data_IF_688698907252
#
_entry.id   IF_688698907252
#
_cell.length_a   1.000
_cell.length_b   1.000
_cell.length_c   1.000
_cell.angle_alpha   90.00
_cell.angle_beta   90.00
_cell.angle_gamma   90.00
#
_symmetry.space_group_name_H-M   'P 1'
#
loop_
_entity.id
_entity.type
_entity.pdbx_description
1 polymer ?
#
# COMPACT_ATOMS: atom_id res chain seq x y z
N UNK A 1 -3.78 22.08 -1.45
CA UNK A 1 -2.84 20.72 -1.06
C UNK A 1 -3.51 20.92 0.50
N UNK A 2 -3.32 21.72 1.70
CA UNK A 2 -3.14 21.56 2.57
C UNK A 2 -5.01 21.66 2.96
N UNK A 3 -6.00 21.97 2.48
CA UNK A 3 -7.12 22.18 3.10
C UNK A 3 -7.57 20.80 2.49
N UNK A 4 -7.40 20.15 1.63
CA UNK A 4 -7.94 19.01 0.88
C UNK A 4 -7.50 18.21 1.89
N UNK A 5 -6.15 17.96 2.20
CA UNK A 5 -5.47 16.91 2.92
C UNK A 5 -6.40 16.74 4.37
N UNK A 6 -6.48 18.10 5.11
CA UNK A 6 -7.15 18.01 6.15
C UNK A 6 -8.59 17.66 6.42
N UNK A 7 -9.08 18.14 5.17
CA UNK A 7 -10.66 17.69 4.78
C UNK A 7 -10.53 15.98 4.87
N UNK A 8 -10.23 15.51 4.02
CA UNK A 8 -9.82 13.93 3.69
C UNK A 8 -9.80 13.41 4.71
N UNK A 9 -8.12 13.77 5.57
CA UNK A 9 -8.15 13.22 7.03
C UNK A 9 -9.38 13.21 8.05
N UNK A 10 -9.52 13.74 7.90
CA UNK A 10 -10.72 14.42 9.05
C UNK A 10 -11.93 13.03 8.71
N UNK A 11 -12.50 13.23 7.24
CA UNK A 11 -13.45 12.26 6.56
C UNK A 11 -12.97 11.01 7.07
N UNK A 12 -11.51 10.15 6.40
CA UNK A 12 -11.49 9.17 6.66
C UNK A 12 -11.31 8.56 8.15
N UNK A 13 -11.26 9.53 9.56
CA UNK A 13 -10.48 9.00 10.57
C UNK A 13 -11.96 8.90 11.13
N UNK A 14 -12.96 9.30 10.55
CA UNK A 14 -14.50 9.76 11.23
C UNK A 14 -14.67 8.00 10.73
N UNK A 15 -14.32 7.46 9.73
CA UNK A 15 -14.57 5.99 9.21
C UNK A 15 -14.09 4.71 9.69
N UNK A 16 -14.03 4.84 10.45
CA UNK A 16 -13.36 3.89 11.49
C UNK A 16 -13.46 2.30 10.82
N UNK A 17 -14.00 2.15 10.07
CA UNK A 17 -14.21 0.45 9.34
C UNK A 17 -13.06 0.72 7.84
N UNK A 18 -13.49 1.91 7.37
CA UNK A 18 -12.26 2.08 6.48
C UNK A 18 -10.74 2.29 6.54
N UNK A 19 -10.09 2.14 7.76
CA UNK A 19 -8.79 2.81 8.11
C UNK A 19 -8.69 1.54 8.72
N UNK A 20 -9.38 0.64 9.70
CA UNK A 20 -9.10 -0.23 10.57
C UNK A 20 -9.31 -1.20 10.00
N UNK A 21 -10.16 -1.54 9.10
CA UNK A 21 -10.33 -2.84 8.33
C UNK A 21 -9.10 -3.64 7.66
N UNK A 22 -8.87 -2.82 6.69
CA UNK A 22 -7.43 -3.16 5.96
C UNK A 22 -6.18 -3.62 7.46
N UNK A 23 -6.10 -3.17 8.47
CA UNK A 23 -5.32 -2.88 9.42
C UNK A 23 -5.77 -4.16 9.96
N UNK A 24 -6.44 -4.83 10.39
CA UNK A 24 -7.45 -6.12 10.92
C UNK A 24 -7.24 -6.91 10.09
N UNK A 25 -7.18 -6.88 8.61
CA UNK A 25 -6.80 -8.21 7.41
C UNK A 25 -5.57 -8.25 7.32
N UNK A 26 -4.58 -7.43 7.76
CA UNK A 26 -3.18 -7.48 7.43
C UNK A 26 -3.29 -8.27 8.53
N UNK A 27 -3.20 -8.24 9.77
CA UNK A 27 -2.80 -8.33 11.16
C UNK A 27 -2.87 -10.11 10.74
N UNK A 28 -4.59 -10.35 10.54
CA UNK A 28 -5.77 -11.51 10.41
C UNK A 28 -4.35 -12.50 9.79
N UNK A 29 -3.70 -11.97 8.78
CA UNK A 29 -3.04 -12.65 7.49
C UNK A 29 -1.40 -13.38 7.67
N UNK A 30 -1.41 -12.33 8.72
CA UNK A 30 0.19 -12.54 9.55
C UNK A 30 0.30 -13.36 10.16
N UNK A 31 -1.04 -13.53 10.99
CA UNK A 31 -1.05 -14.49 12.17
C UNK A 31 -1.38 -15.94 11.33
N UNK A 32 -2.44 -15.82 10.58
CA UNK A 32 -3.12 -16.93 10.20
C UNK A 32 -2.56 -17.77 9.47
N UNK A 33 -1.44 -16.89 8.88
CA UNK A 33 -0.65 -17.51 7.51
C UNK A 33 0.46 -18.82 8.33
N UNK A 34 1.40 -18.38 9.42
CA UNK A 34 2.09 -19.10 10.08
C UNK A 34 1.35 -20.63 10.97
N UNK A 35 -0.07 -19.79 11.87
CA UNK A 35 -0.66 -21.35 12.30
C UNK A 35 -1.11 -22.07 10.93
N UNK A 36 -1.22 -22.18 9.72
CA UNK A 36 -1.54 -22.92 8.79
C UNK A 36 -0.58 -23.82 8.32
N UNK A 37 0.75 -23.02 8.47
CA UNK A 37 1.65 -24.39 7.65
C UNK A 37 2.33 -25.09 8.99
N UNK A 38 2.53 -26.54 8.99
CA UNK A 38 3.04 -26.92 9.55
C UNK A 38 4.74 -26.45 10.11
N UNK A 39 5.07 -26.07 10.93
CA UNK A 39 6.30 -25.20 11.49
C UNK A 39 7.45 -26.09 11.53
N UNK A 40 6.76 -27.40 11.95
CA UNK A 40 8.12 -28.55 12.22
C UNK A 40 8.69 -28.82 10.51
N UNK A 41 8.07 -28.41 9.36
CA UNK A 41 8.58 -29.39 8.49
C UNK A 41 9.64 -27.83 7.38
N UNK A 42 9.19 -26.59 7.95
CA UNK A 42 9.61 -25.55 6.68
C UNK A 42 10.37 -24.77 7.76
N UNK A 43 11.27 -23.60 7.28
CA UNK A 43 11.72 -23.06 7.80
C UNK A 43 11.54 -21.42 7.74
N UNK A 44 10.51 -21.01 8.98
CA UNK A 44 9.78 -19.97 8.55
C UNK A 44 10.75 -18.82 8.45
N UNK A 45 12.03 -18.86 8.53
CA UNK A 45 12.67 -17.73 8.46
C UNK A 45 13.06 -17.55 6.85
N UNK A 46 12.83 -18.32 5.90
CA UNK A 46 12.76 -17.95 4.51
C UNK A 46 11.16 -17.77 3.28
N UNK A 47 10.33 -18.14 4.49
CA UNK A 47 8.93 -17.53 3.77
C UNK A 47 8.48 -16.55 4.29
N UNK A 48 8.74 -16.23 5.71
CA UNK A 48 7.54 -14.82 6.57
C UNK A 48 7.99 -13.39 5.76
N UNK A 49 9.16 -13.56 4.61
CA UNK A 49 8.69 -12.06 3.30
C UNK A 49 7.55 -12.55 2.93
N UNK A 50 7.68 -13.57 1.87
CA UNK A 50 6.62 -14.07 0.95
C UNK A 50 5.06 -13.83 1.78
N UNK A 51 4.83 -14.04 2.74
CA UNK A 51 3.98 -13.83 3.88
C UNK A 51 3.26 -11.95 4.19
N UNK A 52 4.36 -11.43 4.31
CA UNK A 52 4.68 -9.67 4.35
C UNK A 52 3.93 -9.30 2.55
N UNK A 53 4.51 -9.69 2.13
CA UNK A 53 4.62 -9.16 0.59
C UNK A 53 3.08 -9.75 -0.33
N UNK A 54 2.65 -11.02 0.18
CA UNK A 54 0.86 -11.34 0.06
C UNK A 54 0.10 -10.63 0.61
N UNK A 55 0.29 -10.47 2.12
CA UNK A 55 -0.40 -9.51 2.71
C UNK A 55 -0.76 -8.04 2.68
N UNK A 56 0.60 -7.48 2.34
CA UNK A 56 0.54 -5.77 2.05
C UNK A 56 0.15 -5.95 0.78
N UNK A 57 -0.07 -6.68 -0.21
CA UNK A 57 -0.97 -6.77 -1.98
C UNK A 57 -1.98 -6.86 -1.35
N UNK A 58 -2.61 -7.70 -0.49
CA UNK A 58 -4.26 -8.03 -0.47
C UNK A 58 -4.63 -6.33 0.21
N UNK A 59 -4.38 -6.70 1.42
CA UNK A 59 -4.59 -5.24 2.18
C UNK A 59 -4.41 -4.00 1.59
N UNK A 60 -3.15 -3.56 0.52
CA UNK A 60 -3.39 -2.33 0.15
C UNK A 60 -4.36 -2.57 -1.04
N UNK A 61 -4.96 -3.29 -1.88
CA UNK A 61 -5.95 -3.60 -2.26
C UNK A 61 -7.10 -3.17 -1.52
N UNK A 62 -7.62 -4.09 -0.42
CA UNK A 62 -8.93 -3.32 -0.26
C UNK A 62 -8.74 -2.21 0.72
N UNK A 63 -7.52 -1.81 1.30
CA UNK A 63 -7.29 -0.36 1.60
C UNK A 63 -8.20 0.80 0.60
N UNK A 64 -7.54 0.54 -1.06
CA UNK A 64 -7.97 1.42 -1.60
C UNK A 64 -9.57 1.35 -2.93
N UNK A 65 -9.99 0.17 -2.08
CA UNK A 65 -11.15 0.09 -2.74
C UNK A 65 -12.51 0.33 -2.04
N UNK A 66 -13.17 1.29 -3.16
CA UNK A 66 -14.08 2.10 -3.10
C UNK A 66 -13.67 3.35 -2.33
N UNK A 67 -12.16 4.14 -2.80
CA UNK A 67 -11.59 4.62 -2.91
C UNK A 67 -12.40 5.76 -3.35
N UNK A 68 -12.62 6.14 -4.21
CA UNK A 68 -13.39 7.61 -5.29
C UNK A 68 -15.23 7.31 -5.20
N UNK A 69 -15.40 5.88 -5.15
CA UNK A 69 -17.14 5.57 -5.23
C UNK A 69 -17.85 5.98 -4.62
N UNK A 70 -17.70 6.64 -3.39
CA UNK A 70 -18.63 7.30 -2.77
C UNK A 70 -18.31 8.76 -2.79
N UNK A 71 -17.52 9.36 -3.20
CA UNK A 71 -17.54 10.60 -4.10
C UNK A 71 -17.63 10.81 -4.84
N UNK A 72 -17.98 9.72 -6.17
CA UNK A 72 -18.79 9.79 -7.40
C UNK A 72 -20.12 9.71 -6.67
N UNK A 73 -20.47 8.85 -6.22
CA UNK A 73 -22.01 8.58 -6.04
C UNK A 73 -22.82 10.00 -4.96
N UNK A 74 -22.09 10.81 -4.13
CA UNK A 74 -22.57 12.09 -3.65
C UNK A 74 -21.95 13.09 -4.60
N UNK A 75 -21.64 12.56 -5.82
CA UNK A 75 -21.51 14.12 -6.39
C UNK A 75 -20.39 14.74 -5.82
N UNK A 76 -19.57 15.03 -4.73
CA UNK A 76 -18.67 15.58 -4.32
C UNK A 76 -17.71 15.72 -5.24
N UNK A 77 -17.21 14.69 -5.88
CA UNK A 77 -15.94 14.47 -6.50
C UNK A 77 -16.43 15.51 -7.84
N UNK A 78 -17.75 15.70 -8.53
CA UNK A 78 -17.80 16.71 -9.22
C UNK A 78 -17.77 18.35 -8.79
N UNK A 79 -18.36 18.25 -7.30
CA UNK A 79 -17.96 19.58 -7.02
C UNK A 79 -16.38 20.21 -6.56
N UNK A 80 -15.78 19.29 -6.18
CA UNK A 80 -14.36 19.43 -5.47
C UNK A 80 -13.56 19.57 -7.10
N UNK A 81 -14.02 18.61 -8.52
CA UNK A 81 -13.48 19.42 -9.33
C UNK A 81 -13.82 20.71 -9.97
N UNK A 82 -15.25 21.27 -9.70
CA UNK A 82 -15.29 22.24 -10.18
C UNK A 82 -14.89 23.25 -9.44
N UNK A 83 -14.26 23.28 -8.17
CA UNK A 83 -13.56 24.24 -7.48
C UNK A 83 -12.02 24.07 -7.09
N UNK A 84 -11.53 23.18 -7.52
CA UNK A 84 -10.02 22.52 -7.41
C UNK A 84 -10.05 22.48 -8.97
N UNK A 85 -9.15 23.59 -10.09
CA UNK A 85 -8.63 23.77 -11.43
C UNK A 85 -8.01 22.32 -11.40
N UNK A 86 -6.86 22.01 -10.61
CA UNK A 86 -5.72 21.18 -11.07
C UNK A 86 -6.70 19.93 -10.03
N UNK A 87 -7.49 18.88 -10.83
CA UNK A 87 -7.77 17.59 -10.60
C UNK A 87 -6.70 16.44 -9.91
N UNK A 88 -5.41 16.58 -10.10
CA UNK A 88 -4.08 16.14 -10.06
C UNK A 88 -4.07 16.13 -8.10
N UNK A 89 -4.01 17.57 -7.65
CA UNK A 89 -4.05 18.18 -6.16
C UNK A 89 -5.09 16.74 -5.87
N UNK A 90 -6.58 16.90 -5.83
CA UNK A 90 -7.13 16.13 -5.03
C UNK A 90 -6.92 14.89 -5.05
N UNK A 91 -6.55 14.28 -6.38
CA UNK A 91 -5.96 12.89 -6.39
C UNK A 91 -4.75 12.49 -5.42
N UNK A 92 -3.62 13.34 -5.89
CA UNK A 92 -2.69 13.06 -4.62
C UNK A 92 -2.52 13.59 -3.24
N UNK A 93 -3.62 14.28 -3.00
CA UNK A 93 -3.91 14.24 -1.80
C UNK A 93 -4.88 13.58 -0.38
N UNK A 94 -5.62 12.72 -1.48
CA UNK A 94 -6.34 11.77 -1.34
C UNK A 94 -5.63 10.23 -1.25
N UNK A 95 -4.91 10.00 -2.20
CA UNK A 95 -3.52 8.49 -1.76
C UNK A 95 -2.48 9.12 -0.74
N UNK A 96 -2.25 10.44 -0.41
CA UNK A 96 -1.48 10.52 0.49
C UNK A 96 -1.98 10.48 2.01
N UNK A 97 -3.14 11.35 1.90
CA UNK A 97 -3.83 10.62 3.52
C UNK A 97 -4.12 9.16 3.44
N UNK A 98 -4.20 8.65 2.56
CA UNK A 98 -4.44 6.59 2.65
C UNK A 98 -3.09 6.13 3.06
N UNK A 99 -2.35 6.61 2.39
CA UNK A 99 -0.59 6.17 2.55
C UNK A 99 -0.48 6.74 4.04
N UNK A 100 -0.82 7.70 4.70
CA UNK A 100 -0.51 8.01 6.01
C UNK A 100 -1.10 7.34 7.10
N UNK A 101 -2.60 7.44 6.90
CA UNK A 101 -3.40 6.16 8.17
C UNK A 101 -3.64 5.34 7.62
N UNK A 102 -3.01 4.44 7.06
CA UNK A 102 -3.22 3.25 6.66
C UNK A 102 -2.05 2.44 6.29
N UNK A 103 -1.42 2.96 5.24
CA UNK A 103 0.06 2.62 4.29
C UNK A 103 1.42 2.50 5.16
N UNK A 104 1.51 3.83 6.14
CA UNK A 104 2.57 3.70 7.32
C UNK A 104 2.29 3.02 8.25
N UNK A 105 1.31 2.39 8.83
CA UNK A 105 0.84 1.41 10.21
C UNK A 105 0.90 0.19 9.41
N UNK A 106 0.81 -0.51 8.44
CA UNK A 106 0.66 -1.26 7.45
C UNK A 106 2.22 -1.72 7.48
N UNK A 107 2.78 -0.90 6.66
CA UNK A 107 4.74 -0.64 6.78
C UNK A 107 5.39 -1.16 8.23
N UNK A 108 5.19 -0.79 9.38
CA UNK A 108 5.09 -0.60 11.03
C UNK A 108 4.64 -2.33 11.44
N UNK A 109 3.05 -2.52 10.54
CA UNK A 109 3.01 -4.12 11.07
C UNK A 109 4.07 -5.25 10.73
N UNK A 110 4.34 -4.92 9.49
CA UNK A 110 5.17 -5.68 8.65
C UNK A 110 6.32 -5.60 8.96
N UNK A 111 7.21 -4.44 9.05
CA UNK A 111 8.34 -4.44 10.13
C UNK A 111 8.49 -5.18 11.62
N UNK A 112 7.25 -5.16 12.27
CA UNK A 112 7.27 -6.07 13.78
C UNK A 112 7.13 -7.37 13.62
N UNK A 113 6.41 -7.73 12.48
CA UNK A 113 6.55 -9.03 12.21
C UNK A 113 8.05 -9.43 11.26
N UNK A 114 8.26 -9.26 10.42
CA UNK A 114 9.48 -9.23 10.33
C UNK A 114 10.84 -9.31 11.27
N UNK A 115 10.49 -8.69 12.58
CA UNK A 115 11.50 -8.28 13.48
C UNK A 115 11.20 -9.55 14.46
N UNK A 116 10.17 -10.07 14.42
CA UNK A 116 9.11 -10.92 15.55
C UNK A 116 9.97 -12.16 14.65
N UNK A 117 10.69 -12.52 13.27
CA UNK A 117 10.73 -13.56 12.60
C UNK A 117 12.18 -13.37 12.54
N UNK A 118 13.38 -12.67 13.21
CA UNK A 118 14.14 -12.68 12.95
C UNK A 118 15.21 -12.01 12.54
N UNK A 119 14.92 -11.02 12.20
CA UNK A 119 15.41 -9.73 11.74
C UNK A 119 16.10 -9.16 12.58
N UNK A 120 17.56 -8.89 12.52
CA UNK A 120 17.96 -7.90 13.43
C UNK A 120 17.44 -6.67 13.47
N UNK A 121 17.04 -5.98 14.91
CA UNK A 121 16.65 -4.42 15.09
C UNK A 121 17.54 -3.68 14.15
N UNK A 122 18.45 -3.90 14.00
CA UNK A 122 19.73 -2.48 12.85
C UNK A 122 19.18 -2.50 11.47
N UNK A 123 18.60 -3.99 11.04
CA UNK A 123 17.64 -3.76 9.92
C UNK A 123 16.15 -3.51 9.62
N UNK A 124 15.34 -3.41 10.90
CA UNK A 124 14.15 -3.05 11.29
C UNK A 124 13.50 -1.61 10.47
N UNK A 125 14.29 -0.11 10.74
CA UNK A 125 14.61 0.84 9.41
C UNK A 125 14.35 1.12 8.51
N UNK A 126 15.23 0.03 7.76
CA UNK A 126 15.07 -0.55 6.55
C UNK A 126 14.33 -1.45 5.74
N UNK A 127 13.96 -2.22 6.87
CA UNK A 127 12.36 -2.66 6.11
C UNK A 127 11.10 -1.97 6.57
N UNK A 128 11.12 -0.86 7.52
CA UNK A 128 10.11 -0.14 7.16
C UNK A 128 10.12 0.93 6.31
N UNK A 129 11.51 1.28 5.69
CA UNK A 129 11.12 2.15 4.80
C UNK A 129 10.97 1.37 3.34
N UNK A 130 11.38 0.19 3.25
CA UNK A 130 10.87 -0.26 1.55
C UNK A 130 9.31 -0.75 1.82
N UNK A 131 9.00 -1.48 3.35
CA UNK A 131 7.16 -1.34 2.78
C UNK A 131 6.46 -0.44 3.02
N UNK A 132 7.09 0.64 3.80
CA UNK A 132 6.54 1.90 3.50
C UNK A 132 6.36 2.78 1.94
N UNK A 133 7.70 2.69 1.26
CA UNK A 133 7.68 2.74 -0.24
C UNK A 133 6.96 1.64 -0.79
N UNK A 134 7.21 0.58 -0.70
CA UNK A 134 5.90 -0.69 -1.24
C UNK A 134 4.52 -0.06 -1.01
N UNK A 135 4.19 0.33 -0.30
CA UNK A 135 2.72 0.62 0.07
C UNK A 135 2.58 2.02 -1.15
N UNK A 136 3.21 2.87 -0.89
CA UNK A 136 3.34 3.85 -1.72
C UNK A 136 3.05 3.92 -3.34
N UNK A 137 3.58 2.85 -3.57
CA UNK A 137 3.52 2.75 -4.73
C UNK A 137 2.18 1.76 -5.22
N UNK A 138 2.12 0.39 -4.22
CA UNK A 138 0.62 0.00 -4.40
C UNK A 138 -0.39 1.13 -4.16
N UNK A 139 -0.31 1.83 -3.22
CA UNK A 139 -1.59 2.71 -3.10
C UNK A 139 -1.93 3.71 -4.65
N UNK A 140 -1.18 4.03 -5.07
CA UNK A 140 -1.24 5.14 -6.69
C UNK A 140 -1.45 3.98 -6.89
N UNK A 141 -0.77 2.87 -7.88
CA UNK A 141 -1.34 1.89 -8.82
C UNK A 141 -3.01 1.60 -8.46
N UNK A 142 -3.20 1.02 -7.29
CA UNK A 142 -4.34 0.67 -7.39
C UNK A 142 -5.52 1.59 -7.10
N UNK A 143 -5.58 2.66 -6.91
CA UNK A 143 -5.91 4.04 -6.86
C UNK A 143 -6.09 4.29 -8.10
N UNK A 144 -5.20 4.36 -9.11
CA UNK A 144 -5.65 4.20 -10.41
C UNK A 144 -6.30 2.90 -11.26
N UNK A 145 -6.54 1.89 -10.38
CA UNK A 145 -7.17 0.78 -10.90
C UNK A 145 -8.61 1.24 -10.37
N UNK A 146 -8.74 1.70 -9.74
CA UNK A 146 -9.99 2.00 -8.84
C UNK A 146 -10.96 3.44 -9.61
N UNK A 147 -10.39 4.35 -9.92
CA UNK A 147 -10.68 5.43 -10.71
C UNK A 147 -10.86 5.03 -11.91
N UNK A 148 -10.45 4.21 -12.55
CA UNK A 148 -10.98 3.78 -14.00
C UNK A 148 -11.94 2.44 -13.82
N UNK A 149 -12.38 1.59 -12.70
CA UNK A 149 -13.59 1.24 -12.46
C UNK A 149 -14.95 1.78 -12.11
N UNK A 150 -14.93 2.97 -11.72
CA UNK A 150 -15.97 3.82 -11.21
C UNK A 150 -16.68 3.56 -12.39
N UNK A 151 -18.24 3.15 -11.92
CA UNK A 151 -19.21 2.50 -12.39
C UNK A 151 -19.40 1.44 -13.31
N UNK A 152 -17.83 0.69 -13.38
CA UNK A 152 -17.97 -0.64 -13.96
C UNK A 152 -17.68 -1.46 -13.26
N UNK A 153 -17.50 -1.52 -12.07
CA UNK A 153 -17.48 -2.71 -10.93
C UNK A 153 -16.09 -2.86 -10.50
N UNK A 154 -15.84 -2.80 -9.24
CA UNK A 154 -14.46 -3.16 -8.69
C UNK A 154 -13.74 -3.94 -9.17
N UNK A 155 -14.21 -5.07 -10.08
CA UNK A 155 -13.48 -6.47 -10.00
C UNK A 155 -12.56 -5.75 -11.56
N UNK A 156 -12.88 -4.69 -12.50
CA UNK A 156 -11.69 -4.29 -13.42
C UNK A 156 -11.27 -3.19 -13.04
N UNK A 157 -10.85 -2.49 -11.55
CA UNK A 157 -10.16 -2.27 -11.38
C UNK A 157 -9.01 -3.03 -11.00
N UNK A 158 -9.51 -4.21 -9.98
CA UNK A 158 -8.38 -4.70 -9.56
C UNK A 158 -7.77 -5.89 -10.98
N UNK A 159 -8.66 -6.16 -12.13
CA UNK A 159 -7.75 -7.06 -13.25
C UNK A 159 -6.52 -5.73 -13.97
N UNK A 160 -7.08 -4.82 -13.80
CA UNK A 160 -6.26 -3.39 -14.89
C UNK A 160 -4.85 -2.96 -13.76
N UNK A 161 -5.48 -3.24 -12.78
CA UNK A 161 -3.83 -2.86 -11.86
C UNK A 161 -3.06 -4.12 -10.99
N UNK A 162 -3.82 -5.11 -11.26
CA UNK A 162 -3.06 -5.99 -10.94
C UNK A 162 -1.39 -6.54 -11.56
N UNK A 163 -1.92 -6.48 -12.87
CA UNK A 163 -0.23 -6.91 -13.82
C UNK A 163 0.94 -5.26 -13.09
N UNK A 164 -0.18 -4.13 -13.22
CA UNK A 164 0.99 -3.21 -12.66
C UNK A 164 1.81 -3.37 -12.11
N UNK A 165 1.28 -4.32 -10.11
CA UNK A 165 1.61 -4.35 -8.55
C UNK A 165 2.74 -5.01 -9.42
N UNK A 166 3.01 -5.92 -10.20
CA UNK A 166 3.89 -6.79 -10.20
C UNK A 166 5.53 -7.09 -10.30
N UNK A 167 5.57 -5.40 -10.77
CA UNK A 167 7.42 -4.94 -10.99
C UNK A 167 7.22 -4.21 -9.54
N UNK A 168 6.43 -4.26 -8.79
CA UNK A 168 6.96 -3.34 -7.04
C UNK A 168 6.97 -4.73 -6.59
N UNK A 169 6.22 -5.48 -6.70
CA UNK A 169 6.31 -7.35 -5.78
C UNK A 169 7.67 -7.26 -5.90
N UNK A 170 8.17 -7.39 -7.17
CA UNK A 170 9.65 -8.31 -7.96
C UNK A 170 10.89 -7.35 -6.90
N UNK A 171 10.39 -5.59 -7.23
CA UNK A 171 11.56 -5.01 -6.67
C UNK A 171 11.16 -5.37 -5.17
N UNK A 172 10.18 -5.62 -4.35
CA UNK A 172 10.26 -5.47 -3.34
C UNK A 172 10.77 -6.56 -2.22
N UNK A 173 10.80 -7.79 -3.55
CA UNK A 173 11.50 -9.38 -3.21
C UNK A 173 13.13 -9.36 -3.85
N UNK A 174 13.28 -8.21 -4.38
CA UNK A 174 14.78 -7.61 -4.93
C UNK A 174 15.52 -7.05 -3.35
N UNK A 175 14.71 -5.69 -2.75
CA UNK A 175 15.05 -5.11 -1.91
C UNK A 175 15.21 -5.78 -0.54
N UNK A 176 14.44 -6.83 -0.68
CA UNK A 176 14.23 -7.47 0.94
C UNK A 176 15.33 -8.66 0.96
N UNK A 177 15.80 -8.88 -0.15
CA UNK A 177 17.29 -10.12 -0.60
C UNK A 177 18.37 -8.80 0.11
N UNK A 178 17.97 -7.99 -0.57
CA UNK A 178 19.39 -6.96 -0.73
C UNK A 178 20.03 -6.45 0.87
N UNK A 179 19.03 -6.43 2.06
CA UNK A 179 18.59 -6.78 3.71
C UNK A 179 19.69 -7.97 4.28
N UNK A 180 19.14 -8.94 3.82
CA UNK A 180 19.70 -10.16 4.04
C UNK A 180 21.07 -10.40 3.63
N UNK A 181 21.06 -10.17 2.43
CA UNK A 181 22.91 -10.47 1.71
C UNK A 181 23.91 -9.34 1.90
N UNK A 182 23.26 -8.11 2.75
CA UNK A 182 24.00 -6.62 2.81
C UNK A 182 24.67 -6.01 1.35
N UNK A 183 23.72 -5.99 0.51
CA UNK A 183 24.59 -5.89 -1.15
C UNK A 183 22.99 -4.89 -1.78
N UNK A 184 23.45 -3.58 -1.71
CA UNK A 184 23.00 -2.81 -2.51
C UNK A 184 20.95 -2.56 -2.61
N UNK A 185 21.15 -2.39 -1.64
CA UNK A 185 19.82 -1.64 -0.33
C UNK A 185 19.58 -0.16 -1.03
N UNK A 186 20.22 0.51 -0.98
CA UNK A 186 19.97 1.84 -1.26
C UNK A 186 19.90 2.10 -2.89
N UNK A 187 20.23 1.35 -3.82
CA UNK A 187 20.45 1.15 -5.33
C UNK A 187 18.50 1.03 -5.74
N UNK A 188 18.52 0.35 -5.00
CA UNK A 188 16.79 -0.75 -4.99
C UNK A 188 16.11 0.40 -4.50
N UNK A 189 16.23 0.78 -3.10
CA UNK A 189 15.72 1.85 -2.72
C UNK A 189 15.29 3.04 -3.18
N UNK A 190 16.35 3.80 -4.05
CA UNK A 190 16.29 4.85 -5.12
C UNK A 190 15.29 4.73 -6.10
N UNK A 191 15.69 3.57 -6.89
CA UNK A 191 15.04 3.10 -7.73
C UNK A 191 13.75 2.75 -7.41
N UNK A 192 13.20 2.33 -6.20
CA UNK A 192 11.59 2.67 -6.28
C UNK A 192 10.74 3.78 -6.02
N UNK A 193 11.87 4.53 -5.56
CA UNK A 193 11.56 6.01 -5.59
C UNK A 193 11.55 6.77 -6.51
N UNK A 194 12.26 6.56 -7.78
CA UNK A 194 12.19 7.05 -9.10
C UNK A 194 11.20 6.42 -9.72
N UNK A 195 10.33 4.77 -9.63
CA UNK A 195 8.91 4.57 -10.42
C UNK A 195 7.90 5.09 -9.61
N UNK A 196 7.94 5.40 -8.22
CA UNK A 196 7.15 6.27 -7.72
C UNK A 196 6.78 7.45 -8.09
N UNK A 197 7.81 8.02 -8.63
CA UNK A 197 7.95 9.58 -8.95
C UNK A 197 7.26 9.39 -10.28
N UNK A 198 7.55 8.52 -11.07
CA UNK A 198 6.98 8.33 -12.54
C UNK A 198 5.96 7.61 -12.67
N UNK A 199 5.13 6.99 -11.91
CA UNK A 199 3.82 6.70 -11.66
C UNK A 199 2.82 7.62 -11.39
N UNK A 200 3.31 8.11 -10.25
CA UNK A 200 2.51 9.44 -9.89
C UNK A 200 2.54 10.98 -10.55
N UNK A 201 3.57 10.92 -11.64
CA UNK A 201 3.58 11.90 -12.89
C UNK A 201 2.74 11.47 -14.16
N UNK A 202 2.29 10.19 -14.20
CA UNK A 202 1.78 9.44 -15.19
C UNK A 202 0.21 9.08 -15.05
N UNK A 203 0.72 8.96 -13.58
CA UNK A 203 -1.13 8.46 -13.23
C UNK A 203 -1.92 9.32 -12.29
N UNK A 204 -2.03 10.81 -13.15
CA UNK A 204 -2.49 11.88 -12.22
C UNK A 204 -4.65 12.07 -12.82
#
# INVERSE_FOLDING_TARGET
MYRLIKAESFKLSKKLKSWLGPLLIMILVLIAFPLSIDISQYDLDKFYFSIIVVSLLMTSFVATEGMFEEDFEDGTLEQEFLIEKDFYRLILSKIFVYVCLIGIPMAFIGALFSFANGVAISSFAKVFLLLSLSNLLLFNLFAFGNALSINKGAMLGVLSSLPLALPVIILLGRAIRSIQYGDGFFSIAVLMIGIGLIISAIMP
#
